data_IF_889268762972
#
_entry.id   IF_889268762972
#
_cell.length_a   1.000
_cell.length_b   1.000
_cell.length_c   1.000
_cell.angle_alpha   90.00
_cell.angle_beta   90.00
_cell.angle_gamma   90.00
#
_symmetry.space_group_name_H-M   'P 1'
#
loop_
_entity.id
_entity.type
_entity.pdbx_description
1 polymer ?
#
# COMPACT_ATOMS: atom_id res chain seq x y z
N UNK A 1 -4.72 -14.67 -1.71
CA UNK A 1 -4.63 -13.57 -0.55
C UNK A 1 -5.76 -12.87 -0.88
N UNK A 2 -6.60 -12.76 0.59
CA UNK A 2 -7.58 -11.84 -0.01
C UNK A 2 -6.74 -10.32 0.45
N UNK A 3 -7.55 -9.36 0.54
CA UNK A 3 -7.31 -8.04 0.31
C UNK A 3 -6.89 -8.06 1.90
N UNK A 4 -7.54 -8.12 2.75
CA UNK A 4 -7.41 -8.58 3.92
C UNK A 4 -5.87 -9.08 4.28
N UNK A 5 -5.59 -9.95 4.18
CA UNK A 5 -4.39 -10.66 3.95
C UNK A 5 -3.07 -9.76 3.63
N UNK A 6 -3.44 -9.34 1.87
CA UNK A 6 -2.85 -8.68 1.34
C UNK A 6 -2.48 -7.37 2.70
N UNK A 7 -3.28 -6.87 3.02
CA UNK A 7 -3.05 -5.23 4.36
C UNK A 7 -2.15 -5.72 4.98
N UNK A 8 -2.22 -6.93 6.00
CA UNK A 8 -1.49 -7.18 6.63
C UNK A 8 -0.03 -7.43 6.66
N UNK A 9 0.28 -8.08 5.24
CA UNK A 9 1.47 -8.44 4.69
C UNK A 9 2.33 -6.69 4.39
N UNK A 10 1.21 -5.97 4.09
CA UNK A 10 1.50 -4.48 3.84
C UNK A 10 2.09 -3.58 4.73
N UNK A 11 1.21 -3.44 5.53
CA UNK A 11 1.81 -3.20 6.94
C UNK A 11 3.05 -3.92 7.89
N UNK A 12 3.41 -4.97 7.42
CA UNK A 12 4.48 -5.69 8.22
C UNK A 12 5.50 -5.38 7.54
N UNK A 13 5.28 -5.62 5.85
CA UNK A 13 6.72 -5.08 5.06
C UNK A 13 6.82 -2.98 4.98
N UNK A 14 5.93 -2.32 5.76
CA UNK A 14 6.25 -0.92 5.68
C UNK A 14 7.39 -0.76 6.76
N UNK A 15 6.54 -1.25 7.77
CA UNK A 15 7.24 -1.30 9.14
C UNK A 15 9.15 -1.89 9.44
N UNK A 16 8.93 -2.94 8.51
CA UNK A 16 10.00 -3.79 8.24
C UNK A 16 11.09 -2.41 7.40
N UNK A 17 10.07 -2.02 6.64
CA UNK A 17 11.18 -0.78 5.66
C UNK A 17 11.68 0.53 6.51
N UNK A 18 10.81 0.63 7.28
CA UNK A 18 10.96 1.85 8.11
C UNK A 18 12.14 1.43 9.15
N UNK A 19 11.91 0.05 9.77
CA UNK A 19 13.49 -0.38 10.39
C UNK A 19 14.48 -0.03 9.33
N UNK A 20 14.44 -0.79 8.44
CA UNK A 20 15.94 -0.87 7.78
C UNK A 20 16.40 0.72 7.13
N UNK A 21 15.35 1.57 6.85
CA UNK A 21 15.90 2.77 6.17
C UNK A 21 15.54 4.17 6.79
N UNK A 22 15.18 4.05 7.98
CA UNK A 22 14.60 5.15 9.05
C UNK A 22 13.09 5.41 7.91
N UNK A 23 12.26 6.37 9.10
CA UNK A 23 10.99 6.71 8.53
C UNK A 23 10.93 7.15 7.12
N UNK A 24 11.27 8.24 6.81
CA UNK A 24 11.56 9.04 5.81
C UNK A 24 11.55 8.22 4.54
N UNK A 25 12.51 7.44 4.68
CA UNK A 25 13.42 6.54 3.41
C UNK A 25 12.94 5.59 3.17
N UNK A 26 12.26 4.78 4.15
CA UNK A 26 11.32 3.23 4.59
C UNK A 26 9.85 3.68 3.74
N UNK A 27 9.35 4.90 4.41
CA UNK A 27 8.08 5.25 3.55
C UNK A 27 8.29 5.27 1.76
N UNK A 28 9.24 6.15 2.02
CA UNK A 28 9.36 6.53 0.06
C UNK A 28 9.30 5.39 -0.86
N UNK A 29 10.47 4.48 -0.25
CA UNK A 29 10.97 3.19 -0.89
C UNK A 29 9.51 2.19 -0.78
N UNK A 30 8.58 2.36 0.43
CA UNK A 30 7.53 1.48 0.46
C UNK A 30 6.36 1.98 -0.92
N UNK A 31 5.95 3.53 -0.97
CA UNK A 31 5.20 3.39 -2.15
C UNK A 31 5.15 3.05 -3.31
N UNK A 32 6.37 2.30 -3.92
CA UNK A 32 6.93 1.51 -5.06
C UNK A 32 6.33 -0.33 -4.66
N UNK A 33 6.49 -0.88 -3.77
CA UNK A 33 5.01 -1.70 -3.21
C UNK A 33 3.90 -1.48 -3.23
N UNK A 34 4.05 -0.99 -2.85
CA UNK A 34 2.18 -0.45 -2.24
C UNK A 34 1.60 -0.29 -3.99
N UNK A 35 2.05 0.39 -4.97
CA UNK A 35 1.42 0.10 -6.31
C UNK A 35 1.73 -1.23 -6.77
N UNK A 36 2.75 -2.26 -6.11
CA UNK A 36 2.50 -3.33 -6.99
C UNK A 36 1.60 -4.08 -6.14
N UNK A 37 1.00 -3.78 -4.77
CA UNK A 37 0.41 -4.91 -4.11
C UNK A 37 -1.01 -4.39 -4.51
N UNK A 38 -1.33 -3.56 -4.87
CA UNK A 38 -2.51 -2.79 -5.65
C UNK A 38 -2.79 -2.79 -6.84
N UNK A 39 -2.11 -3.60 -7.51
CA UNK A 39 -2.14 -3.70 -9.29
C UNK A 39 -2.84 -4.89 -9.23
N UNK A 40 -3.72 -4.28 -10.22
CA UNK A 40 -5.14 -5.23 -10.41
C UNK A 40 -6.60 -4.97 -9.62
N UNK A 41 -6.23 -3.91 -8.83
CA UNK A 41 -7.71 -3.33 -7.88
C UNK A 41 -7.88 -1.96 -8.59
N UNK A 42 -9.50 -1.88 -8.27
CA UNK A 42 -9.91 -0.62 -8.48
C UNK A 42 -9.88 0.59 -7.48
N UNK A 43 -8.42 0.98 -7.28
CA UNK A 43 -7.86 1.32 -6.52
C UNK A 43 -6.97 3.06 -7.00
N UNK A 44 -6.84 3.48 -8.31
CA UNK A 44 -6.00 4.19 -9.32
C UNK A 44 -6.11 5.62 -8.09
N UNK A 45 -7.00 6.02 -8.01
CA UNK A 45 -7.10 7.21 -7.06
C UNK A 45 -6.24 7.09 -5.71
N UNK A 46 -6.07 6.10 -5.03
CA UNK A 46 -5.65 6.12 -3.81
C UNK A 46 -4.25 5.56 -3.86
N UNK A 47 -3.94 4.53 -5.63
CA UNK A 47 -2.36 4.64 -5.50
C UNK A 47 -1.88 6.06 -5.85
N UNK A 48 -2.33 6.96 -6.40
CA UNK A 48 -2.01 8.33 -6.73
C UNK A 48 -1.81 8.92 -5.61
N UNK A 49 -2.43 9.00 -4.75
CA UNK A 49 -3.05 9.74 -3.26
C UNK A 49 -1.44 8.85 -2.54
N UNK A 50 -1.28 7.88 -2.37
CA UNK A 50 0.21 6.95 -2.14
C UNK A 50 1.42 7.43 -2.06
N UNK A 51 1.06 7.62 -3.27
CA UNK A 51 2.78 8.28 -4.18
C UNK A 51 3.13 9.45 -3.69
N UNK A 52 2.34 10.30 -2.64
CA UNK A 52 2.87 11.39 -1.73
C UNK A 52 3.41 11.42 -0.52
N UNK A 53 2.71 9.93 0.06
CA UNK A 53 2.95 9.83 1.37
C UNK A 53 4.37 9.61 2.17
N UNK A 54 4.80 10.32 3.00
CA UNK A 54 6.04 10.65 3.80
C UNK A 54 6.06 10.22 5.16
N UNK A 55 5.29 9.98 5.86
CA UNK A 55 5.28 9.67 7.24
C UNK A 55 4.70 8.39 7.41
N UNK A 56 4.93 7.68 7.94
CA UNK A 56 4.08 6.00 8.88
C UNK A 56 2.51 5.84 8.41
N UNK A 57 2.25 6.91 9.51
CA UNK A 57 0.39 7.26 9.66
C UNK A 57 -0.62 7.39 8.50
N UNK A 58 0.66 8.17 7.62
CA UNK A 58 -0.42 8.81 6.58
C UNK A 58 -0.05 7.19 5.30
N UNK A 59 0.79 6.40 5.34
CA UNK A 59 1.43 5.53 4.15
C UNK A 59 0.04 4.09 5.17
N UNK A 60 0.01 4.28 6.81
CA UNK A 60 -0.84 2.96 7.10
C UNK A 60 -2.38 3.40 6.91
N UNK A 61 -3.08 4.52 6.85
CA UNK A 61 -4.15 5.21 6.47
C UNK A 61 -4.64 4.37 5.09
N UNK A 62 -3.69 4.65 3.90
CA UNK A 62 -3.58 4.52 2.62
C UNK A 62 -3.74 3.20 2.42
N UNK A 63 -3.02 2.27 3.62
CA UNK A 63 -3.09 0.38 3.23
C UNK A 63 -4.47 0.25 4.32
N UNK A 64 -5.43 1.32 4.92
CA UNK A 64 -6.22 0.56 5.81
C UNK A 64 -7.87 1.19 4.52
N UNK A 65 -7.81 2.02 4.26
CA UNK A 65 -8.32 2.56 3.30
C UNK A 65 -8.38 1.74 1.87
N UNK A 66 -7.15 0.81 1.68
CA UNK A 66 -6.91 -0.48 0.05
C UNK A 66 -7.63 -1.81 1.20
N UNK A 67 -7.76 -2.13 2.54
CA UNK A 67 -7.98 -3.27 3.00
C UNK A 67 -9.86 -2.97 2.63
N UNK A 68 -10.51 -1.79 3.18
CA UNK A 68 -11.72 -1.26 2.92
C UNK A 68 -12.73 -1.46 1.48
N UNK A 69 -11.59 -0.84 0.45
CA UNK A 69 -12.00 -0.41 -1.41
C UNK A 69 -11.48 -1.43 -2.08
N UNK A 70 -10.31 -2.08 -1.68
CA UNK A 70 -9.61 -2.95 -2.86
C UNK A 70 -10.13 -4.30 -3.22
N UNK A 71 -11.02 -4.02 -4.40
CA UNK A 71 -11.51 -5.46 -5.00
C UNK A 71 -10.85 -5.31 -6.53
N UNK A 72 -10.24 -6.68 -6.66
CA UNK A 72 -9.35 -6.84 -8.17
C UNK A 72 -10.55 -6.76 -8.99
N UNK A 73 -9.88 -6.00 -10.19
CA UNK A 73 -11.21 -5.73 -11.08
C UNK A 73 -10.84 -7.12 -12.38
N UNK A 74 -12.31 -7.76 -12.43
CA UNK A 74 -12.18 -8.68 -13.36
C UNK A 74 -11.16 -8.56 -14.94
N UNK A 75 -10.41 -8.97 -15.34
CA UNK A 75 -9.95 -9.39 -16.38
C UNK A 75 -10.83 -9.66 -17.50
N UNK A 76 -11.52 -8.45 -18.40
CA UNK A 76 -12.28 -8.79 -19.71
C UNK A 76 -11.67 -9.57 -20.08
N UNK A 77 -12.25 -11.21 -20.71
CA UNK A 77 -11.90 -11.70 -21.55
C UNK A 77 -11.60 -11.63 -23.09
#
# INVERSE_FOLDING_TARGET
>A
PDVSEISKIMKEHLLLSIQLHGEKHGVIRFRKYFAWYSRGMAVKDLRRRAFGASARDQMLEFIGELEKRGRFVQAEN
#
